data_IF_130499701017
#
_entry.id   IF_130499701017
#
_cell.length_a   1.000
_cell.length_b   1.000
_cell.length_c   1.000
_cell.angle_alpha   90.00
_cell.angle_beta   90.00
_cell.angle_gamma   90.00
#
_symmetry.space_group_name_H-M   'P 1'
#
loop_
_entity.id
_entity.type
_entity.pdbx_description
1 polymer ?
#
# COMPACT_ATOMS: atom_id res chain seq x y z
N UNK A 1 -47.51 33.75 -28.43
CA UNK A 1 -46.43 32.90 -28.35
C UNK A 1 -45.76 33.25 -27.20
N UNK A 2 -45.95 32.85 -26.26
CA UNK A 2 -45.19 32.32 -25.03
C UNK A 2 -43.64 31.86 -24.81
N UNK A 3 -43.10 32.27 -24.82
CA UNK A 3 -41.69 31.39 -24.37
C UNK A 3 -41.91 30.26 -23.28
N UNK A 4 -41.68 29.14 -23.04
CA UNK A 4 -41.89 28.40 -21.83
C UNK A 4 -40.68 28.98 -20.84
N UNK A 5 -40.94 29.74 -19.74
CA UNK A 5 -40.04 29.62 -18.71
C UNK A 5 -39.60 28.46 -17.76
N UNK A 6 -38.25 28.47 -18.49
CA UNK A 6 -37.59 27.45 -18.26
C UNK A 6 -36.92 27.37 -16.52
N UNK A 7 -38.22 27.11 -15.83
CA UNK A 7 -37.84 26.62 -14.14
C UNK A 7 -36.87 25.65 -13.91
N UNK A 8 -36.00 25.24 -14.58
CA UNK A 8 -34.75 25.06 -13.33
C UNK A 8 -33.81 25.46 -12.67
N UNK A 9 -34.37 26.27 -11.63
CA UNK A 9 -33.64 26.17 -10.28
C UNK A 9 -33.28 24.56 -10.00
N UNK A 10 -32.60 24.35 -10.72
CA UNK A 10 -32.29 22.98 -10.14
C UNK A 10 -30.97 23.08 -8.97
N UNK A 11 -31.43 22.68 -7.87
CA UNK A 11 -30.89 22.79 -6.51
C UNK A 11 -29.84 22.61 -6.89
N UNK A 12 -28.56 23.54 -6.86
CA UNK A 12 -27.20 23.48 -6.75
C UNK A 12 -26.41 23.45 -5.94
N UNK A 13 -26.96 21.66 -5.23
CA UNK A 13 -27.18 21.07 -3.96
C UNK A 13 -25.76 20.47 -4.20
N UNK A 14 -24.85 21.26 -4.40
CA UNK A 14 -23.21 20.19 -4.01
C UNK A 14 -23.32 19.52 -3.18
N UNK A 15 -23.71 18.01 -3.57
CA UNK A 15 -23.89 16.97 -2.35
C UNK A 15 -22.88 17.08 -1.44
N UNK A 16 -21.88 17.79 -1.27
CA UNK A 16 -21.15 17.90 0.22
C UNK A 16 -21.33 19.30 1.12
N UNK A 17 -22.17 20.01 0.28
CA UNK A 17 -21.91 21.88 0.53
C UNK A 17 -22.16 21.83 1.79
N UNK A 18 -23.10 20.88 2.68
CA UNK A 18 -23.95 20.73 3.80
C UNK A 18 -22.58 20.52 5.18
N UNK A 19 -21.41 19.81 4.55
CA UNK A 19 -20.11 19.36 5.45
C UNK A 19 -19.43 20.65 5.78
N UNK A 20 -18.97 20.87 7.27
CA UNK A 20 -18.55 21.58 7.93
C UNK A 20 -17.05 21.54 6.82
N UNK A 21 -15.83 22.18 7.10
CA UNK A 21 -14.47 22.21 6.32
C UNK A 21 -13.74 20.81 6.18
N UNK A 22 -13.73 20.77 7.90
CA UNK A 22 -13.04 19.57 8.23
C UNK A 22 -13.80 17.88 7.57
N UNK A 23 -15.22 17.99 7.54
CA UNK A 23 -15.35 16.76 6.82
C UNK A 23 -15.78 16.57 5.50
N UNK A 24 -15.62 17.83 4.63
CA UNK A 24 -15.01 18.05 3.31
C UNK A 24 -13.61 17.78 3.23
N UNK A 25 -12.40 17.80 3.82
CA UNK A 25 -11.29 17.93 3.70
C UNK A 25 -11.18 16.07 4.08
N UNK A 26 -11.52 15.36 5.09
CA UNK A 26 -11.70 13.99 5.14
C UNK A 26 -12.45 13.06 4.13
N UNK A 27 -12.94 13.82 3.85
CA UNK A 27 -13.98 12.96 1.82
C UNK A 27 -12.96 13.30 0.81
N UNK A 28 -12.37 14.17 0.77
CA UNK A 28 -11.38 14.78 -0.53
C UNK A 28 -9.84 14.89 -0.02
N UNK A 29 -9.54 13.49 1.20
CA UNK A 29 -8.51 14.16 1.86
C UNK A 29 -7.19 13.05 0.45
N UNK A 30 -7.67 11.88 0.00
CA UNK A 30 -6.86 11.19 -1.02
C UNK A 30 -7.04 11.61 -2.65
N UNK A 31 -7.22 12.76 -2.48
CA UNK A 31 -7.05 13.52 -3.90
C UNK A 31 -6.17 14.91 -3.27
N UNK A 32 -6.36 15.02 -2.19
CA UNK A 32 -4.83 15.84 -2.17
C UNK A 32 -3.58 15.24 -2.18
N UNK A 33 -3.00 15.72 -2.84
CA UNK A 33 -1.42 15.64 -3.35
C UNK A 33 -0.82 16.18 -2.01
N UNK A 34 -0.67 17.11 -1.15
CA UNK A 34 -0.53 17.58 0.06
C UNK A 34 -0.25 16.22 0.80
N UNK A 35 -1.50 15.90 1.20
CA UNK A 35 -1.88 14.40 2.15
C UNK A 35 -1.16 13.56 1.68
N UNK A 36 -1.12 12.70 0.13
CA UNK A 36 -0.60 12.29 -0.37
C UNK A 36 1.00 12.05 -0.21
N UNK A 37 1.56 13.31 -0.60
CA UNK A 37 2.96 13.60 -0.27
C UNK A 37 3.71 13.23 1.16
N UNK A 38 2.83 13.85 1.91
CA UNK A 38 2.86 14.01 3.65
C UNK A 38 2.86 12.38 4.03
N UNK A 39 1.71 11.47 3.35
CA UNK A 39 1.77 9.99 3.91
C UNK A 39 2.94 9.38 3.71
N UNK A 40 3.42 9.91 2.47
CA UNK A 40 4.40 8.61 1.63
C UNK A 40 6.54 9.41 2.63
N UNK A 41 6.11 10.63 2.75
CA UNK A 41 6.97 10.47 3.50
C UNK A 41 7.10 10.00 5.04
N UNK A 42 6.01 10.28 5.41
CA UNK A 42 5.89 9.70 7.34
C UNK A 42 5.96 8.00 7.04
N UNK A 43 5.49 7.41 5.91
CA UNK A 43 5.33 5.49 5.54
C UNK A 43 6.96 5.46 5.37
N UNK A 44 7.82 6.32 4.49
CA UNK A 44 9.06 6.15 4.16
C UNK A 44 9.61 6.24 5.49
N UNK A 45 10.15 7.53 6.20
CA UNK A 45 10.75 8.12 7.17
C UNK A 45 10.55 7.06 8.37
N UNK A 46 9.59 7.18 8.85
CA UNK A 46 9.05 6.21 9.98
C UNK A 46 9.40 5.08 10.24
N UNK A 47 8.84 4.16 9.12
CA UNK A 47 8.87 2.80 8.62
C UNK A 47 11.00 2.43 8.69
N UNK A 48 11.80 3.39 8.03
CA UNK A 48 13.23 3.30 7.63
C UNK A 48 13.86 3.45 8.78
N UNK A 49 13.57 4.66 9.85
CA UNK A 49 14.39 5.56 10.85
C UNK A 49 13.61 4.95 12.05
N UNK A 50 12.56 4.60 12.21
CA UNK A 50 12.29 4.79 13.34
C UNK A 50 12.00 3.17 13.49
N UNK A 51 10.61 2.54 13.17
CA UNK A 51 10.47 1.29 12.99
C UNK A 51 9.30 0.86 12.29
N UNK A 52 9.04 -0.46 11.67
CA UNK A 52 8.06 -0.97 11.32
C UNK A 52 6.81 -0.91 11.44
N UNK A 53 6.51 -0.58 13.48
CA UNK A 53 5.11 -0.31 13.73
C UNK A 53 5.26 0.97 13.32
N UNK A 54 5.56 2.40 13.07
CA UNK A 54 4.89 3.08 12.08
C UNK A 54 4.21 2.87 11.20
N UNK A 55 5.03 2.04 10.14
CA UNK A 55 4.27 1.48 8.61
C UNK A 55 2.92 1.42 9.10
N UNK A 56 2.77 0.53 10.02
CA UNK A 56 0.79 -0.12 10.42
C UNK A 56 0.36 0.96 10.93
N UNK A 57 1.10 1.77 11.98
CA UNK A 57 0.10 2.89 12.38
C UNK A 57 -0.08 4.20 11.02
N UNK A 58 0.88 3.98 10.46
CA UNK A 58 0.73 5.67 9.43
C UNK A 58 -0.78 4.51 8.40
N UNK A 59 -0.60 3.35 8.51
CA UNK A 59 -1.69 2.39 7.40
C UNK A 59 -3.10 2.46 8.14
N UNK A 60 -2.83 2.29 9.93
CA UNK A 60 -4.44 2.18 10.45
C UNK A 60 -4.59 3.89 10.24
N UNK A 61 -4.08 4.86 10.37
CA UNK A 61 -4.36 6.12 10.34
C UNK A 61 -5.32 6.38 8.76
N UNK A 62 -4.64 5.76 7.78
CA UNK A 62 -5.32 5.72 6.65
C UNK A 62 -7.07 5.09 6.48
N UNK A 63 -6.68 3.84 6.58
CA UNK A 63 -7.68 2.92 6.79
C UNK A 63 -9.06 4.03 7.79
N UNK A 64 -8.24 4.44 8.90
CA UNK A 64 -9.44 5.20 9.84
C UNK A 64 -10.47 6.18 8.91
N UNK A 65 -9.51 6.66 8.43
CA UNK A 65 -9.88 8.25 7.36
C UNK A 65 -10.58 7.82 6.38
N UNK A 66 -10.03 6.37 5.80
CA UNK A 66 -11.38 5.91 4.72
C UNK A 66 -12.44 5.66 5.00
N UNK A 67 -12.55 4.46 6.77
CA UNK A 67 -13.58 4.25 7.36
C UNK A 67 -14.25 5.81 7.24
N UNK A 68 -13.96 6.53 7.93
CA UNK A 68 -14.84 8.10 8.69
C UNK A 68 -15.33 8.84 6.75
N UNK A 69 -14.56 8.24 5.93
CA UNK A 69 -15.09 9.25 4.54
C UNK A 69 -16.18 8.45 4.31
N UNK A 70 -16.25 7.61 4.17
CA UNK A 70 -17.54 6.19 3.93
C UNK A 70 -18.45 6.43 4.93
N UNK A 71 -18.54 6.80 6.32
CA UNK A 71 -19.28 7.32 7.33
C UNK A 71 -19.92 8.37 6.46
N UNK A 72 -19.27 9.85 6.23
CA UNK A 72 -19.78 10.82 5.76
C UNK A 72 -20.41 10.55 4.07
N UNK A 73 -20.08 10.07 3.41
CA UNK A 73 -20.37 9.58 2.28
C UNK A 73 -21.89 8.63 2.13
N UNK A 74 -22.24 8.43 3.70
CA UNK A 74 -23.91 7.54 3.97
C UNK A 74 -23.77 6.12 3.55
N UNK A 75 -22.25 5.23 3.54
CA UNK A 75 -22.56 4.12 3.58
C UNK A 75 -23.69 3.12 4.55
N UNK A 76 -23.85 2.68 3.64
CA UNK A 76 -24.78 1.41 4.94
C UNK A 76 -23.76 1.01 6.27
N UNK A 77 -23.96 1.00 7.92
CA UNK A 77 -22.98 0.88 8.56
C UNK A 77 -22.96 -0.80 8.47
N UNK A 78 -21.67 -1.06 9.31
CA UNK A 78 -21.22 -2.56 9.34
C UNK A 78 -20.69 -2.87 8.37
N UNK A 79 -20.47 -4.55 8.17
CA UNK A 79 -19.76 -5.03 6.98
C UNK A 79 -19.53 -4.14 5.23
N UNK A 80 -20.72 -3.53 5.14
CA UNK A 80 -20.81 -2.88 4.18
C UNK A 80 -19.60 -1.82 3.49
N UNK A 81 -19.69 -1.18 4.72
CA UNK A 81 -18.88 0.28 5.00
C UNK A 81 -17.25 -0.37 5.12
N UNK A 82 -17.10 -1.20 5.86
CA UNK A 82 -15.82 -2.28 6.06
C UNK A 82 -15.56 -2.67 4.80
N UNK A 83 -16.05 -3.34 4.02
CA UNK A 83 -15.82 -3.54 2.65
C UNK A 83 -15.14 -3.18 1.84
N UNK A 84 -15.64 -1.74 1.42
CA UNK A 84 -15.61 -0.72 0.74
C UNK A 84 -14.07 -0.25 1.14
N UNK A 85 -14.22 0.13 2.88
CA UNK A 85 -12.92 0.78 2.85
C UNK A 85 -11.91 -0.14 2.81
N UNK A 86 -11.92 -1.61 2.95
CA UNK A 86 -10.59 -2.66 3.15
C UNK A 86 -10.07 -2.46 1.33
N UNK A 87 -11.01 -2.67 0.57
CA UNK A 87 -11.17 -3.17 -0.97
C UNK A 87 -10.45 -1.44 -1.41
N UNK A 88 -10.72 -0.35 -1.14
CA UNK A 88 -10.18 1.09 -1.01
C UNK A 88 -8.30 1.27 -1.03
N UNK A 89 -8.68 0.94 0.71
CA UNK A 89 -6.88 0.89 0.92
C UNK A 89 -6.14 -0.83 0.81
N UNK A 90 -6.36 -1.82 0.04
CA UNK A 90 -5.81 -2.42 -0.66
C UNK A 90 -4.81 -2.51 -1.04
N UNK A 91 -4.13 -1.42 -1.65
CA UNK A 91 -2.70 -1.20 -1.89
C UNK A 91 -1.59 -1.11 -0.71
N UNK A 92 -2.56 -0.36 0.55
CA UNK A 92 -1.75 0.15 1.80
C UNK A 92 -1.45 -1.64 2.67
N UNK A 93 -2.47 -2.46 2.67
CA UNK A 93 -2.75 -3.48 2.79
C UNK A 93 -1.60 -4.69 2.05
N UNK A 94 -1.39 -4.33 0.52
CA UNK A 94 -0.39 -5.44 -0.06
C UNK A 94 1.01 -4.53 0.65
N UNK A 95 1.16 -3.09 0.59
CA UNK A 95 2.23 -2.16 1.38
C UNK A 95 2.80 -3.18 2.47
N UNK A 96 1.55 -3.39 3.64
CA UNK A 96 1.93 -4.35 5.09
C UNK A 96 2.69 -5.37 4.76
N UNK A 97 1.71 -6.07 3.77
CA UNK A 97 2.51 -7.54 3.76
C UNK A 97 3.08 -8.12 2.91
N UNK A 98 3.83 -7.30 2.05
CA UNK A 98 5.23 -7.61 1.88
C UNK A 98 6.28 -6.51 2.41
N UNK A 99 5.93 -6.04 2.92
CA UNK A 99 6.83 -4.96 3.99
C UNK A 99 7.54 -6.53 5.13
N UNK A 100 6.05 -7.41 5.43
CA UNK A 100 6.35 -8.46 6.35
C UNK A 100 7.16 -9.70 5.57
N UNK A 101 6.84 -10.14 4.39
CA UNK A 101 7.48 -10.88 4.12
C UNK A 101 9.25 -10.55 3.37
N UNK A 102 9.63 -9.15 3.38
CA UNK A 102 11.21 -8.55 3.48
C UNK A 102 11.51 -9.15 4.75
N UNK A 103 10.57 -8.65 5.96
CA UNK A 103 11.73 -8.73 7.06
C UNK A 103 11.41 -10.35 7.70
N UNK A 104 10.56 -10.64 7.08
CA UNK A 104 10.87 -12.51 7.07
C UNK A 104 12.21 -12.93 6.90
N UNK A 105 12.74 -13.08 4.98
CA UNK A 105 13.76 -12.83 4.44
C UNK A 105 15.26 -12.33 4.97
N UNK A 106 14.51 -11.25 5.43
CA UNK A 106 15.92 -10.39 5.76
C UNK A 106 16.12 -10.77 7.08
N UNK A 107 15.26 -11.09 8.37
CA UNK A 107 16.11 -12.12 9.46
C UNK A 107 16.45 -13.08 9.42
N UNK A 108 16.03 -13.78 8.76
CA UNK A 108 17.11 -14.86 7.79
C UNK A 108 18.21 -14.99 7.38
N UNK A 109 18.46 -14.02 6.73
CA UNK A 109 20.11 -13.42 6.42
C UNK A 109 20.72 -13.54 7.21
N UNK A 110 20.24 -12.11 8.12
CA UNK A 110 20.90 -11.98 9.39
C UNK A 110 21.26 -13.55 10.43
N UNK A 111 20.22 -14.03 10.91
CA UNK A 111 20.22 -15.21 11.40
C UNK A 111 21.32 -16.36 10.98
N UNK A 112 21.06 -16.21 9.68
CA UNK A 112 22.42 -17.05 9.05
C UNK A 112 23.51 -16.13 8.74
N UNK A 113 23.90 -14.97 8.61
CA UNK A 113 24.94 -14.53 8.73
C UNK A 113 25.75 -14.66 9.91
N UNK A 114 25.12 -14.79 11.48
CA UNK A 114 25.31 -14.93 12.56
C UNK A 114 25.59 -16.31 13.28
N UNK A 115 24.70 -17.18 11.98
CA UNK A 115 25.08 -18.79 12.40
C UNK A 115 25.66 -18.95 11.43
N UNK A 116 26.30 -18.80 10.25
CA UNK A 116 27.71 -18.83 9.35
C UNK A 116 28.85 -18.65 9.93
N UNK A 117 28.89 -17.27 11.29
CA UNK A 117 29.90 -16.97 11.83
C UNK A 117 29.94 -17.92 13.14
N UNK A 118 28.54 -18.35 13.68
CA UNK A 118 28.29 -19.48 14.46
C UNK A 118 29.29 -21.04 13.86
N UNK A 119 28.59 -21.11 13.05
CA UNK A 119 28.85 -22.91 11.87
C UNK A 119 30.52 -22.81 11.65
N UNK A 120 30.98 -21.70 11.44
CA UNK A 120 32.66 -22.11 11.32
C UNK A 120 33.01 -22.34 12.58
N UNK A 121 32.45 -22.24 13.65
CA UNK A 121 33.10 -23.04 14.89
C UNK A 121 32.17 -24.56 14.83
N UNK A 122 30.82 -24.39 13.79
CA UNK A 122 30.53 -26.27 14.43
C UNK A 122 30.45 -26.77 12.32
N UNK A 123 31.92 -27.31 12.42
CA UNK A 123 32.13 -28.35 11.52
C UNK A 123 31.50 -29.40 11.80
N UNK A 124 30.11 -30.38 11.72
CA UNK A 124 29.76 -31.47 11.63
C UNK A 124 28.26 -31.79 10.97
N UNK A 125 28.08 -31.70 9.76
CA UNK A 125 26.37 -32.11 9.75
C UNK A 125 26.27 -31.50 8.18
N UNK A 126 26.70 -32.68 7.31
CA UNK A 126 26.81 -33.33 5.91
C UNK A 126 25.73 -33.39 5.35
N UNK A 127 24.62 -33.01 5.50
CA UNK A 127 23.49 -33.88 4.84
C UNK A 127 22.64 -32.60 4.28
N UNK A 128 22.49 -31.22 5.15
CA UNK A 128 21.58 -30.00 4.45
C UNK A 128 22.03 -30.04 3.34
N UNK A 129 23.32 -29.43 2.36
CA UNK A 129 23.67 -29.56 1.17
C UNK A 129 23.27 -29.54 0.20
N UNK A 130 22.41 -31.04 0.20
CA UNK A 130 21.99 -31.56 -1.31
C UNK A 130 20.71 -30.59 -1.18
N UNK A 131 19.27 -30.27 -0.60
CA UNK A 131 18.29 -29.82 -1.05
C UNK A 131 18.67 -28.40 -1.53
N UNK A 132 19.59 -27.51 -0.82
CA UNK A 132 19.75 -26.10 -1.19
C UNK A 132 20.33 -26.02 -2.56
N UNK A 133 20.68 -27.18 -3.42
CA UNK A 133 21.35 -27.01 -4.61
C UNK A 133 20.13 -27.04 -5.52
N UNK A 134 18.60 -27.43 -5.38
CA UNK A 134 17.70 -27.57 -6.20
C UNK A 134 17.09 -26.43 -6.27
N UNK A 135 16.81 -25.72 -4.98
CA UNK A 135 16.27 -24.34 -4.89
C UNK A 135 17.82 -23.24 -5.36
N UNK A 136 18.73 -23.29 -5.71
CA UNK A 136 19.58 -22.62 -6.20
C UNK A 136 19.54 -22.08 -7.97
N UNK A 137 19.44 -22.52 -8.87
CA UNK A 137 18.86 -22.00 -9.83
C UNK A 137 17.78 -21.08 -10.60
N UNK A 138 16.40 -21.48 -9.41
CA UNK A 138 15.77 -19.94 -9.36
C UNK A 138 16.33 -18.88 -8.65
N UNK A 139 16.92 -18.92 -7.40
CA UNK A 139 18.09 -18.14 -6.59
C UNK A 139 18.98 -17.31 -7.40
N UNK A 140 19.39 -17.95 -8.31
CA UNK A 140 20.66 -17.64 -9.17
C UNK A 140 20.32 -16.43 -10.11
N UNK A 141 18.97 -17.06 -10.34
CA UNK A 141 18.36 -16.18 -11.53
C UNK A 141 17.93 -14.71 -10.55
N UNK A 142 17.49 -15.11 -9.43
CA UNK A 142 17.36 -13.80 -8.95
C UNK A 142 18.67 -13.02 -8.33
N UNK A 143 19.76 -14.12 -7.92
CA UNK A 143 20.59 -13.62 -7.77
C UNK A 143 21.02 -12.19 -8.26
N UNK A 144 20.79 -12.53 -10.03
CA UNK A 144 21.18 -11.01 -10.79
C UNK A 144 20.37 -9.58 -10.41
N UNK A 145 18.96 -10.30 -9.55
CA UNK A 145 18.96 -8.71 -9.58
C UNK A 145 19.20 -8.39 -8.46
N UNK A 146 19.15 -9.58 -7.41
CA UNK A 146 19.99 -9.02 -6.11
C UNK A 146 21.49 -8.57 -5.79
N UNK A 147 22.30 -8.88 -7.13
CA UNK A 147 23.75 -8.37 -7.26
C UNK A 147 23.59 -6.49 -7.88
N UNK A 148 22.31 -6.07 -8.27
CA UNK A 148 22.68 -4.79 -7.97
C UNK A 148 22.14 -4.48 -6.74
N UNK A 149 21.86 -4.99 -5.79
CA UNK A 149 22.34 -4.74 -4.60
C UNK A 149 23.48 -4.52 -3.54
N UNK A 150 24.47 -5.35 -4.49
CA UNK A 150 25.79 -5.07 -4.17
C UNK A 150 26.22 -3.62 -4.32
N UNK A 151 25.88 -3.16 -5.16
CA UNK A 151 26.28 -1.82 -5.73
C UNK A 151 25.43 -0.04 -4.68
N UNK A 152 24.65 -0.52 -3.98
CA UNK A 152 23.89 0.39 -3.00
C UNK A 152 24.64 -0.36 -1.38
N UNK A 153 25.03 -1.29 -1.38
CA UNK A 153 25.80 -2.12 -0.08
C UNK A 153 26.92 -0.67 0.30
N UNK A 154 27.54 0.28 -0.63
CA UNK A 154 28.16 1.07 -0.83
C UNK A 154 27.93 2.34 -0.32
N UNK A 155 26.71 2.69 -0.31
CA UNK A 155 26.01 3.71 0.01
C UNK A 155 25.04 4.06 1.61
N UNK A 156 25.40 2.69 1.74
CA UNK A 156 24.98 2.66 3.57
C UNK A 156 23.77 2.47 3.38
N UNK A 157 23.04 2.38 1.72
CA UNK A 157 21.45 2.39 2.25
C UNK A 157 21.21 0.46 2.07
N UNK A 158 20.42 -0.23 3.53
CA UNK A 158 20.33 -1.31 3.32
C UNK A 158 19.49 -1.90 2.05
N UNK A 159 19.71 -2.32 1.47
CA UNK A 159 19.39 -3.37 0.31
C UNK A 159 17.43 -3.51 0.60
N UNK A 160 16.88 -3.42 1.68
CA UNK A 160 15.83 -3.14 2.24
C UNK A 160 15.09 -2.44 1.86
N UNK A 161 15.95 -0.80 2.23
CA UNK A 161 15.09 0.62 1.77
C UNK A 161 15.39 1.13 0.59
N UNK A 162 15.97 0.37 -0.45
CA UNK A 162 15.95 0.72 -1.98
C UNK A 162 14.81 -0.14 -2.30
N UNK A 163 14.80 -1.14 -2.34
CA UNK A 163 13.43 -2.43 -2.29
C UNK A 163 12.20 -1.36 -1.99
N UNK A 164 11.88 -1.36 -0.50
CA UNK A 164 10.83 0.13 -0.10
C UNK A 164 10.76 1.31 -0.56
N UNK A 165 12.00 2.18 -1.11
CA UNK A 165 11.55 3.25 -1.87
C UNK A 165 11.14 2.59 -3.42
N UNK A 166 11.70 2.04 -3.87
CA UNK A 166 11.01 1.37 -5.36
C UNK A 166 10.00 1.19 -6.18
N UNK A 167 9.53 0.65 -4.19
CA UNK A 167 8.34 0.13 -4.26
C UNK A 167 6.95 0.64 -4.41
N UNK A 168 7.33 1.72 -2.94
CA UNK A 168 6.22 3.00 -2.69
C UNK A 168 5.85 3.75 -4.08
N UNK A 169 7.26 4.41 -4.87
CA UNK A 169 7.08 4.58 -6.51
C UNK A 169 6.68 3.78 -6.62
N UNK A 170 6.56 2.63 -7.20
CA UNK A 170 6.12 1.82 -8.51
C UNK A 170 4.53 1.50 -8.25
N UNK A 171 3.79 1.85 -6.67
CA UNK A 171 2.43 1.47 -6.65
C UNK A 171 1.99 2.57 -6.85
N UNK A 172 2.81 3.88 -6.63
CA UNK A 172 1.79 5.23 -6.63
C UNK A 172 2.57 5.79 -8.39
N UNK A 173 3.28 4.93 -8.64
CA UNK A 173 3.20 5.52 -10.41
C UNK A 173 1.75 4.69 -10.62
N UNK A 174 1.04 3.50 -10.11
CA UNK A 174 0.06 3.16 -11.11
C UNK A 174 -0.89 3.82 -10.15
N UNK A 175 -1.32 4.55 -9.26
CA UNK A 175 -2.29 5.02 -8.66
C UNK A 175 -1.97 6.72 -8.89
N UNK A 176 -0.94 7.34 -9.38
CA UNK A 176 -0.63 8.69 -10.50
C UNK A 176 -1.08 8.24 -11.79
N UNK A 177 -0.58 7.17 -12.36
CA UNK A 177 -1.06 6.87 -14.00
C UNK A 177 -2.65 6.85 -13.97
N UNK A 178 -3.24 5.93 -12.41
CA UNK A 178 -4.49 6.46 -12.87
C UNK A 178 -5.69 8.20 -12.60
N UNK A 179 -4.54 8.60 -11.50
CA UNK A 179 -4.82 10.02 -11.33
C UNK A 179 -4.65 10.92 -12.53
N UNK A 180 -3.68 10.13 -13.33
CA UNK A 180 -3.28 11.35 -14.80
C UNK A 180 -4.01 10.95 -15.69
N UNK A 181 -3.99 9.82 -15.92
CA UNK A 181 -5.48 9.25 -16.59
C UNK A 181 -6.63 10.46 -16.52
N UNK A 182 -6.78 11.34 -15.63
CA UNK A 182 -7.95 12.15 -14.96
C UNK A 182 -6.96 13.48 -15.49
N UNK A 183 -5.97 13.40 -15.02
CA UNK A 183 -4.63 14.24 -15.53
C UNK A 183 -4.99 14.87 -17.44
N UNK A 184 -5.22 14.85 -18.09
CA UNK A 184 -5.74 15.42 -19.28
C UNK A 184 -6.47 16.93 -18.68
N UNK A 185 -6.05 17.14 -17.62
CA UNK A 185 -6.53 18.37 -17.10
C UNK A 185 -5.61 19.11 -16.64
N UNK A 186 -3.31 18.71 -17.07
CA UNK A 186 -2.94 19.61 -17.09
C UNK A 186 -2.35 20.33 -18.46
N UNK A 187 -2.97 19.62 -19.55
CA UNK A 187 -2.83 20.36 -20.73
C UNK A 187 -3.78 21.49 -20.92
N UNK A 188 -4.77 22.24 -19.94
CA UNK A 188 -5.76 22.97 -20.13
C UNK A 188 -5.55 24.56 -19.37
N UNK A 189 -4.33 24.49 -18.48
CA UNK A 189 -4.25 25.50 -17.69
C UNK A 189 -5.00 27.03 -17.98
N UNK A 190 -4.70 26.91 -19.07
CA UNK A 190 -4.97 28.47 -19.87
C UNK A 190 -6.22 28.76 -20.06
N UNK A 191 -7.20 27.98 -20.22
CA UNK A 191 -8.32 28.29 -19.96
C UNK A 191 -9.40 27.68 -19.22
N UNK A 192 -8.50 27.56 -17.96
CA UNK A 192 -9.26 26.26 -17.79
C UNK A 192 -10.36 26.84 -15.84
N UNK A 193 -10.51 27.74 -15.62
CA UNK A 193 -11.03 27.76 -14.57
C UNK A 193 -12.81 27.65 -14.48
N UNK A 194 -13.36 27.42 -15.28
CA UNK A 194 -15.13 26.85 -15.38
C UNK A 194 -14.95 25.64 -15.30
N UNK A 195 -14.05 24.85 -16.16
CA UNK A 195 -13.34 23.59 -16.62
C UNK A 195 -13.27 22.91 -15.21
N UNK A 196 -12.37 23.45 -14.31
CA UNK A 196 -12.34 22.53 -12.89
C UNK A 196 -13.31 22.84 -12.51
N UNK A 197 -14.18 24.03 -11.88
CA UNK A 197 -15.27 23.79 -11.31
C UNK A 197 -16.37 22.49 -11.76
N UNK A 198 -16.75 22.86 -13.12
CA UNK A 198 -17.33 21.50 -13.97
C UNK A 198 -16.98 20.24 -13.44
N UNK A 199 -15.39 19.72 -13.16
CA UNK A 199 -15.02 18.61 -13.46
C UNK A 199 -14.82 18.19 -11.57
N UNK A 200 -14.91 19.51 -10.94
CA UNK A 200 -14.74 18.87 -9.45
C UNK A 200 -16.33 19.03 -9.31
N UNK A 201 -17.54 19.17 -9.75
CA UNK A 201 -18.93 18.91 -9.23
C UNK A 201 -19.12 17.82 -9.92
N UNK A 202 -19.04 17.10 -11.27
CA UNK A 202 -19.17 15.61 -11.45
C UNK A 202 -18.31 14.57 -10.78
N UNK A 203 -17.11 14.97 -10.43
CA UNK A 203 -16.47 13.69 -9.12
C UNK A 203 -16.79 14.23 -7.82
N UNK A 204 -17.37 14.94 -7.37
CA UNK A 204 -17.72 15.05 -5.97
C UNK A 204 -19.33 14.37 -6.30
N UNK A 205 -20.04 14.13 -7.54
CA UNK A 205 -21.31 13.75 -7.60
C UNK A 205 -20.82 12.36 -7.56
N UNK A 206 -19.82 11.94 -8.32
CA UNK A 206 -19.43 10.34 -8.45
C UNK A 206 -19.32 9.83 -6.63
N UNK A 207 -18.84 10.80 -6.17
CA UNK A 207 -18.14 10.48 -4.28
C UNK A 207 -19.35 10.40 -3.99
N UNK A 208 -21.08 10.68 -3.95
CA UNK A 208 -21.81 11.05 -3.38
C UNK A 208 -22.50 9.56 -3.99
N UNK A 209 -22.38 9.21 -5.26
CA UNK A 209 -23.16 7.46 -5.41
C UNK A 209 -22.61 6.96 -4.84
N UNK A 210 -23.29 6.23 -3.70
CA UNK A 210 -23.38 5.17 -3.36
C UNK A 210 -23.41 3.63 -4.06
N UNK A 211 -22.35 2.33 -4.41
CA UNK A 211 -22.63 1.25 -4.92
C UNK A 211 -23.39 0.83 -4.36
N UNK A 212 -24.35 -0.37 -4.61
CA UNK A 212 -25.65 -0.98 -4.18
C UNK A 212 -24.56 -1.98 -3.29
N UNK A 213 -23.64 -3.16 -4.69
CA UNK A 213 -23.18 -3.83 -4.49
C UNK A 213 -22.02 -3.74 -3.70
N UNK A 214 -21.26 -5.38 -3.51
CA UNK A 214 -19.90 -5.20 -2.78
C UNK A 214 -18.45 -5.28 -3.99
N UNK A 215 -17.34 -4.66 -3.51
CA UNK A 215 -16.45 -4.37 -4.30
C UNK A 215 -16.07 -5.33 -5.51
N UNK A 216 -15.89 -6.90 -4.99
CA UNK A 216 -15.77 -8.29 -5.66
C UNK A 216 -16.39 -8.52 -6.20
N UNK A 217 -18.11 -7.70 -6.27
CA UNK A 217 -19.16 -8.15 -7.60
C UNK A 217 -18.62 -7.06 -8.59
N UNK A 218 -17.91 -6.24 -8.46
CA UNK A 218 -17.22 -5.58 -9.91
C UNK A 218 -16.62 -6.45 -10.76
N UNK A 219 -16.65 -6.19 -12.01
CA UNK A 219 -15.64 -6.93 -12.91
C UNK A 219 -14.22 -6.11 -12.26
N UNK A 220 -13.23 -6.80 -12.37
CA UNK A 220 -12.06 -6.76 -11.49
C UNK A 220 -11.15 -5.65 -12.48
N UNK A 221 -10.74 -4.73 -12.35
CA UNK A 221 -9.90 -3.92 -13.11
C UNK A 221 -8.52 -4.88 -13.07
N UNK A 222 -7.30 -4.55 -13.94
CA UNK A 222 -6.06 -4.85 -13.65
C UNK A 222 -5.10 -4.88 -12.29
N UNK A 223 -5.38 -3.40 -12.51
CA UNK A 223 -5.17 -2.81 -11.08
C UNK A 223 -5.40 -4.10 -9.67
N UNK A 224 -6.43 -4.06 -9.65
CA UNK A 224 -7.07 -4.53 -8.53
C UNK A 224 -6.13 -6.54 -8.58
N UNK A 225 -6.53 -6.75 -9.68
CA UNK A 225 -5.81 -8.05 -9.70
C UNK A 225 -4.48 -8.25 -9.19
N UNK A 226 -4.00 -7.28 -9.93
CA UNK A 226 -2.21 -7.42 -9.30
C UNK A 226 -2.23 -7.02 -7.73
N UNK A 227 -3.02 -6.03 -6.93
CA UNK A 227 -2.76 -6.17 -5.91
C UNK A 227 -3.09 -7.57 -4.80
N UNK A 228 -4.35 -8.15 -5.53
CA UNK A 228 -4.64 -9.26 -4.75
C UNK A 228 -3.87 -10.49 -5.06
N UNK A 229 -2.78 -10.45 -6.07
CA UNK A 229 -1.62 -11.29 -6.34
C UNK A 229 -0.45 -10.98 -5.65
N UNK A 230 -0.25 -9.70 -5.20
CA UNK A 230 0.39 -9.46 -4.70
C UNK A 230 0.14 -9.64 -3.30
N UNK A 231 -0.56 -10.15 -2.67
CA UNK A 231 -1.22 -9.99 -1.26
C UNK A 231 -1.43 -11.49 -1.04
N UNK A 232 -1.74 -12.34 -1.95
CA UNK A 232 -1.64 -13.62 -2.13
C UNK A 232 -0.52 -14.04 -2.31
N UNK A 233 0.41 -13.70 -2.62
CA UNK A 233 2.23 -14.27 -3.01
C UNK A 233 2.72 -13.94 -1.69
N UNK A 234 2.83 -12.73 -0.94
CA UNK A 234 2.98 -12.57 0.13
C UNK A 234 2.92 -13.30 1.35
N UNK A 235 1.35 -13.36 1.69
CA UNK A 235 0.74 -14.58 2.26
C UNK A 235 1.23 -15.59 2.39
N UNK A 236 0.87 -16.33 1.03
CA UNK A 236 1.77 -17.65 0.54
C UNK A 236 3.54 -18.05 1.35
N UNK A 237 3.89 -16.61 0.91
CA UNK A 237 5.70 -16.55 0.68
C UNK A 237 5.85 -16.77 2.79
N UNK A 238 5.14 -15.50 3.42
CA UNK A 238 5.17 -16.29 4.70
C UNK A 238 4.63 -17.51 5.51
N UNK A 239 3.61 -17.57 4.73
CA UNK A 239 3.08 -19.15 5.50
C UNK A 239 3.89 -19.90 5.18
N UNK A 240 4.64 -20.35 4.09
CA UNK A 240 5.80 -21.03 3.44
C UNK A 240 7.11 -20.89 4.07
N UNK A 241 7.42 -19.72 5.00
CA UNK A 241 8.69 -19.49 5.29
C UNK A 241 9.39 -20.38 6.27
N UNK A 242 8.18 -20.80 6.87
CA UNK A 242 9.11 -22.21 8.20
C UNK A 242 9.15 -23.65 7.58
N UNK A 243 8.82 -23.56 5.75
CA UNK A 243 9.12 -24.95 5.42
C UNK A 243 10.61 -24.49 4.58
N UNK A 244 10.93 -23.42 4.38
CA UNK A 244 11.98 -23.04 3.86
C UNK A 244 13.14 -22.70 4.19
N UNK A 245 12.64 -22.75 5.67
CA UNK A 245 14.13 -21.77 7.15
C UNK A 245 13.32 -23.03 8.35
N UNK A 246 15.09 -23.12 8.85
CA UNK A 246 14.77 -23.73 10.04
C UNK A 246 13.88 -23.32 11.21
N UNK A 247 13.02 -21.71 11.16
CA UNK A 247 12.37 -21.46 11.97
C UNK A 247 10.63 -22.11 12.45
N UNK A 248 10.35 -21.99 13.44
CA UNK A 248 9.02 -22.15 13.85
C UNK A 248 8.40 -20.95 13.06
N UNK A 249 6.84 -20.82 13.26
CA UNK A 249 6.19 -20.07 13.35
C UNK A 249 6.18 -19.23 14.21
N UNK A 250 6.00 -19.92 15.39
CA UNK A 250 6.75 -18.98 16.83
C UNK A 250 7.90 -18.22 17.37
N UNK A 251 8.96 -18.43 16.67
CA UNK A 251 10.56 -17.51 16.40
C UNK A 251 9.89 -16.97 15.36
N UNK A 252 9.39 -17.05 14.51
CA UNK A 252 8.97 -15.85 13.02
C UNK A 252 7.89 -14.94 13.92
N UNK A 253 7.23 -15.40 14.51
CA UNK A 253 6.36 -13.99 15.24
C UNK A 253 7.27 -13.48 15.96
N UNK A 254 7.86 -14.27 17.03
CA UNK A 254 8.20 -12.95 17.78
C UNK A 254 9.20 -12.53 17.45
N UNK A 255 10.03 -13.07 16.39
CA UNK A 255 11.29 -11.83 15.63
C UNK A 255 10.41 -10.39 14.79
N UNK A 256 9.04 -11.08 14.34
CA UNK A 256 8.10 -9.80 13.88
C UNK A 256 7.97 -8.85 14.72
N UNK A 257 7.54 -9.59 15.98
CA UNK A 257 6.92 -8.86 17.33
C UNK A 257 8.06 -7.80 17.38
N UNK A 258 9.21 -8.23 18.23
CA UNK A 258 10.36 -7.19 18.51
C UNK A 258 10.34 -5.92 17.02
N UNK A 259 10.34 -6.57 15.92
CA UNK A 259 10.24 -5.62 15.12
C UNK A 259 9.56 -4.06 15.07
N UNK A 260 8.24 -5.02 15.41
CA UNK A 260 7.16 -4.05 15.57
C UNK A 260 7.03 -3.85 16.85
N UNK A 261 7.94 -3.23 17.66
CA UNK A 261 8.00 -2.15 18.91
C UNK A 261 8.37 -0.67 18.30
N UNK A 262 7.29 0.08 19.00
CA UNK A 262 7.37 1.55 18.33
C UNK A 262 8.65 2.44 18.32
N UNK A 263 9.98 1.89 19.24
CA UNK A 263 11.02 2.55 19.30
C UNK A 263 12.19 1.46 18.92
N UNK A 264 13.38 2.08 18.37
CA UNK A 264 14.59 1.19 18.27
C UNK A 264 14.86 0.60 19.75
N UNK A 265 15.94 0.08 19.24
CA UNK A 265 16.25 -0.75 20.38
C UNK A 265 17.61 -0.21 20.25
#
# INVERSE_FOLDING_TARGET
MSEPDAVTNGNDSRPLADLGPVRTWIVRHDRSLVFATIYIALAIGLSVFVSYFWLLAVVAVHIGLEWLKKGYLGYRPGAHRTAWTLWDTKYDIALVFLAFTLLSYTGIHAGVAGAQSASRIGLLGGRISALAARGGALLARMGRFLRVGSAFRMLGVKAVDVFFSARVFLFRKADMARAASDETFLEGWNGAGRTLEAGERASDAELASIPEHLPWQRRLGGGAWFALLVITVNITAVLLSPVFTEHTYVTLFQSLGAKLHPWPH
#
